data_IF_152876928429
#
_entry.id   IF_152876928429
#
_cell.length_a   1.000
_cell.length_b   1.000
_cell.length_c   1.000
_cell.angle_alpha   90.00
_cell.angle_beta   90.00
_cell.angle_gamma   90.00
#
_symmetry.space_group_name_H-M   'P 1'
#
loop_
_entity.id
_entity.type
_entity.pdbx_description
1 polymer ?
#
# COMPACT_ATOMS: atom_id res chain seq x y z
N UNK A 1 13.92 -1.65 -0.76
CA UNK A 1 14.21 -2.47 1.00
C UNK A 1 13.54 -2.72 1.72
N UNK A 2 12.71 -1.74 2.18
CA UNK A 2 11.35 -2.04 2.99
C UNK A 2 10.69 -3.35 3.07
N UNK A 3 10.07 -3.69 1.60
CA UNK A 3 9.72 -4.84 1.69
C UNK A 3 10.33 -6.32 1.99
N UNK A 4 12.01 -5.94 1.35
CA UNK A 4 12.29 -7.10 1.44
C UNK A 4 13.03 -7.58 3.20
N UNK A 5 12.84 -6.62 3.47
CA UNK A 5 13.58 -6.33 5.18
C UNK A 5 12.14 -6.65 6.00
N UNK A 6 11.04 -6.37 5.78
CA UNK A 6 9.72 -6.65 6.39
C UNK A 6 9.07 -7.88 6.43
N UNK A 7 9.60 -8.55 4.82
CA UNK A 7 8.57 -9.97 4.16
C UNK A 7 9.75 -10.44 3.71
N UNK A 8 10.64 -10.49 3.35
CA UNK A 8 11.66 -11.17 2.99
C UNK A 8 12.05 -11.66 1.20
N UNK A 9 10.47 -10.36 1.06
CA UNK A 9 10.12 -10.72 -0.51
C UNK A 9 10.99 -9.81 -1.61
N UNK A 10 11.21 -10.19 -2.78
CA UNK A 10 12.13 -9.48 -4.15
C UNK A 10 10.70 -9.13 -4.99
N UNK A 11 11.29 -7.49 -5.04
CA UNK A 11 10.15 -6.98 -5.96
C UNK A 11 10.48 -6.88 -6.93
N UNK A 12 9.56 -6.56 -8.08
CA UNK A 12 10.69 -6.03 -9.48
C UNK A 12 9.51 -4.87 -9.84
N UNK A 13 10.17 -4.20 -10.88
CA UNK A 13 9.19 -3.14 -11.75
C UNK A 13 8.67 -1.68 -10.47
N UNK A 14 9.33 -1.42 -9.74
CA UNK A 14 8.70 -0.23 -8.93
C UNK A 14 7.95 0.70 -9.76
N UNK A 15 6.85 0.76 -9.72
CA UNK A 15 6.27 2.22 -10.12
C UNK A 15 5.35 2.94 -8.68
N UNK A 16 5.40 4.33 -9.00
CA UNK A 16 5.02 5.30 -8.34
C UNK A 16 3.33 5.29 -8.72
N UNK A 17 2.72 4.94 -7.89
CA UNK A 17 1.27 4.47 -7.96
C UNK A 17 0.10 5.58 -7.53
N UNK A 18 0.34 5.96 -6.07
CA UNK A 18 -0.20 6.55 -5.59
C UNK A 18 0.12 7.65 -4.64
N UNK A 19 -0.12 9.00 -3.56
CA UNK A 19 0.38 9.69 -2.88
C UNK A 19 -0.72 10.03 -1.74
N UNK A 20 -0.17 10.14 -0.81
CA UNK A 20 -1.39 10.95 0.64
C UNK A 20 -0.63 11.69 0.97
N UNK A 21 -1.07 12.90 1.08
CA UNK A 21 -0.18 14.09 2.41
C UNK A 21 -1.37 14.57 3.55
N UNK A 22 -1.12 14.05 4.79
CA UNK A 22 -1.79 14.13 5.99
C UNK A 22 -0.81 15.15 6.77
N UNK A 23 -1.43 15.91 8.22
CA UNK A 23 -0.49 16.47 9.05
C UNK A 23 -1.51 15.84 10.56
N UNK A 24 -0.43 15.70 11.12
CA UNK A 24 -0.49 14.96 12.35
C UNK A 24 -0.90 15.94 13.23
N UNK A 25 -1.67 16.36 13.62
CA UNK A 25 -1.72 17.77 14.79
C UNK A 25 -1.00 18.05 16.32
N UNK A 26 -1.28 16.14 16.87
CA UNK A 26 -1.02 15.54 17.97
C UNK A 26 0.78 15.35 17.91
N UNK A 27 1.08 15.07 16.88
CA UNK A 27 2.47 14.60 16.65
C UNK A 27 3.07 16.46 15.93
N UNK A 28 2.66 17.24 15.31
CA UNK A 28 2.94 18.54 14.84
C UNK A 28 4.05 18.19 13.92
N UNK A 29 3.59 17.29 12.62
CA UNK A 29 4.16 16.92 11.63
C UNK A 29 3.35 16.66 10.25
N UNK A 30 3.99 16.82 9.33
CA UNK A 30 3.31 16.22 8.18
C UNK A 30 3.79 15.13 7.72
N UNK A 31 2.87 14.36 6.92
CA UNK A 31 3.42 13.09 7.14
C UNK A 31 2.75 12.96 5.08
N UNK A 32 4.25 12.23 4.67
CA UNK A 32 3.80 12.10 3.26
C UNK A 32 3.97 10.30 2.89
N UNK A 33 3.14 9.69 2.42
CA UNK A 33 2.92 8.89 2.13
C UNK A 33 3.30 8.79 0.39
N UNK A 34 4.07 7.92 0.28
CA UNK A 34 4.24 7.79 -1.21
C UNK A 34 4.22 5.81 -1.78
N UNK A 35 3.06 5.98 -2.29
CA UNK A 35 2.66 4.37 -2.21
C UNK A 35 3.17 3.66 -3.96
N UNK A 36 3.68 2.74 -4.23
CA UNK A 36 4.41 1.89 -5.30
C UNK A 36 3.48 0.93 -5.20
N UNK A 37 3.14 0.81 -7.01
CA UNK A 37 2.95 -0.50 -7.51
C UNK A 37 4.04 -1.46 -8.13
N UNK A 38 3.97 -2.87 -7.67
CA UNK A 38 5.49 -3.84 -8.41
C UNK A 38 4.71 -4.97 -8.60
N UNK A 39 5.77 -5.83 -8.88
CA UNK A 39 5.38 -7.02 -9.96
C UNK A 39 6.31 -7.83 -8.80
N UNK A 40 5.79 -9.20 -8.43
CA UNK A 40 6.32 -10.17 -7.59
C UNK A 40 6.34 -11.64 -8.65
N UNK A 41 7.55 -11.72 -9.00
CA UNK A 41 8.12 -12.82 -9.55
C UNK A 41 8.26 -14.46 -9.16
N UNK A 42 6.62 -14.66 -8.15
CA UNK A 42 6.49 -16.01 -7.36
C UNK A 42 5.35 -16.00 -7.28
N UNK A 43 4.61 -17.07 -7.88
CA UNK A 43 3.00 -17.40 -7.99
C UNK A 43 2.58 -18.25 -6.54
N UNK A 44 3.13 -18.31 -5.24
CA UNK A 44 3.32 -18.64 -4.04
C UNK A 44 4.35 -17.83 -3.39
N UNK A 45 3.63 -17.06 -3.27
CA UNK A 45 4.92 -15.77 -2.41
C UNK A 45 4.85 -16.50 -1.04
N UNK A 46 5.96 -16.57 0.19
CA UNK A 46 5.80 -16.93 1.63
C UNK A 46 6.27 -15.21 2.16
N UNK A 47 5.22 -14.97 3.05
CA UNK A 47 5.79 -13.79 3.51
C UNK A 47 6.37 -14.09 5.18
N UNK A 48 7.73 -13.40 5.07
CA UNK A 48 8.04 -13.63 6.83
C UNK A 48 8.34 -12.03 7.54
N UNK A 49 7.00 -12.51 7.96
CA UNK A 49 7.19 -11.06 9.14
C UNK A 49 7.60 -10.86 10.03
N UNK A 50 8.16 -10.47 10.93
CA UNK A 50 8.47 -10.51 12.25
C UNK A 50 7.40 -10.39 13.22
N UNK A 51 7.38 -11.41 14.27
CA UNK A 51 5.61 -11.48 15.07
C UNK A 51 5.81 -10.46 16.12
N UNK A 52 7.09 -9.86 16.71
CA UNK A 52 7.38 -9.17 17.50
C UNK A 52 6.86 -7.40 17.03
N UNK A 53 6.83 -7.32 16.46
CA UNK A 53 6.38 -6.17 15.52
C UNK A 53 4.85 -5.80 14.82
N UNK A 54 4.73 -7.02 14.45
CA UNK A 54 3.28 -7.57 13.13
C UNK A 54 2.65 -8.49 13.95
N UNK A 55 1.59 -8.60 13.87
CA UNK A 55 0.56 -9.62 14.29
C UNK A 55 0.23 -10.75 13.57
N UNK A 56 -0.20 -10.40 12.38
CA UNK A 56 -0.47 -11.52 11.16
C UNK A 56 -0.46 -10.68 9.71
N UNK A 57 0.12 -11.47 8.83
CA UNK A 57 -0.27 -11.09 7.46
C UNK A 57 -0.91 -12.45 6.21
N UNK A 58 -2.18 -11.70 5.00
CA UNK A 58 -2.50 -12.43 4.52
C UNK A 58 -2.48 -11.70 3.28
N UNK A 59 -2.74 -12.28 2.28
CA UNK A 59 -2.68 -11.75 0.90
C UNK A 59 -4.36 -11.91 0.70
N UNK A 60 -4.83 -10.70 0.28
CA UNK A 60 -5.84 -9.86 -0.13
C UNK A 60 -6.58 -9.53 -1.39
N UNK A 61 -8.19 -10.14 -1.69
CA UNK A 61 -8.21 -9.11 -3.48
C UNK A 61 -8.43 -7.62 -2.59
N UNK A 62 -8.25 -7.07 -4.10
CA UNK A 62 -8.38 -5.51 -3.60
C UNK A 62 -9.70 -5.54 -2.93
N UNK A 63 -10.66 -5.64 -3.52
CA UNK A 63 -12.16 -5.51 -3.25
C UNK A 63 -12.27 -6.09 -1.69
N UNK A 64 -11.72 -7.04 -1.21
CA UNK A 64 -11.79 -7.21 0.21
C UNK A 64 -11.42 -6.23 0.83
N UNK A 65 -10.85 -5.32 0.52
CA UNK A 65 -10.49 -3.80 1.64
C UNK A 65 -11.33 -3.32 2.40
N UNK A 66 -12.22 -3.53 2.06
CA UNK A 66 -13.84 -2.91 2.77
C UNK A 66 -13.97 -3.82 4.34
N UNK A 67 -13.51 -4.62 4.37
CA UNK A 67 -14.02 -5.91 5.63
C UNK A 67 -12.56 -5.30 6.80
N UNK A 68 -11.29 -4.22 6.09
CA UNK A 68 -10.90 -4.16 7.44
C UNK A 68 -10.74 -2.69 7.58
N UNK A 69 -10.43 -2.75 9.00
CA UNK A 69 -9.96 -1.33 9.44
C UNK A 69 -8.29 -1.03 8.94
N UNK A 70 -8.30 0.14 8.05
CA UNK A 70 -6.80 0.35 7.23
C UNK A 70 -7.14 1.85 8.07
N UNK A 71 -5.13 2.31 7.69
CA UNK A 71 -5.27 3.19 7.93
C UNK A 71 -5.77 4.43 6.84
N UNK A 72 -5.76 5.58 7.15
CA UNK A 72 -7.02 6.42 6.60
C UNK A 72 -6.50 6.66 4.84
N UNK A 73 -5.45 5.84 4.33
CA UNK A 73 -4.41 6.20 2.80
C UNK A 73 -4.94 5.01 2.19
N UNK A 74 -5.00 3.91 2.72
CA UNK A 74 -4.66 2.58 1.79
C UNK A 74 -6.25 2.49 1.59
N UNK A 75 -7.89 2.80 1.87
CA UNK A 75 -8.15 2.90 1.06
C UNK A 75 -9.09 3.46 -0.17
N UNK A 76 -8.84 4.91 -0.14
CA UNK A 76 -8.77 5.74 -1.19
C UNK A 76 -7.80 5.16 -2.19
N UNK A 77 -6.34 4.61 -2.02
CA UNK A 77 -5.75 4.01 -2.82
C UNK A 77 -5.78 2.72 -3.27
N UNK A 78 -6.65 1.94 -2.73
CA UNK A 78 -7.26 0.75 -3.34
C UNK A 78 -8.54 1.14 -4.34
N UNK A 79 -9.06 2.09 -3.93
CA UNK A 79 -10.48 2.48 -4.34
C UNK A 79 -9.78 2.87 -5.91
N UNK A 80 -8.60 3.54 -6.07
CA UNK A 80 -8.05 4.24 -7.10
C UNK A 80 -7.46 3.04 -8.05
N UNK A 81 -7.02 2.48 -7.52
CA UNK A 81 -6.53 0.80 -8.13
C UNK A 81 -7.76 0.21 -8.63
N UNK A 82 -8.70 0.30 -8.26
CA UNK A 82 -9.74 -0.46 -8.85
C UNK A 82 -10.85 0.23 -9.96
N UNK A 83 -10.70 1.40 -10.09
CA UNK A 83 -11.60 2.05 -10.76
C UNK A 83 -11.18 3.20 -11.58
N UNK A 84 -9.43 3.05 -11.94
CA UNK A 84 -8.40 3.46 -12.69
C UNK A 84 -8.71 4.84 -12.75
N UNK A 85 -9.47 5.89 -11.55
CA UNK A 85 -9.44 7.53 -11.58
C UNK A 85 -9.37 7.88 -10.39
N UNK A 86 -7.52 8.55 -10.68
CA UNK A 86 -7.13 9.68 -9.48
C UNK A 86 -8.60 10.43 -8.62
N UNK A 87 -7.84 10.65 -7.61
CA UNK A 87 -9.36 11.22 -6.75
C UNK A 87 -8.40 12.96 -6.84
N UNK A 88 -7.55 13.01 -7.47
CA UNK A 88 -6.34 14.53 -7.89
C UNK A 88 -6.02 14.56 -9.24
N UNK A 89 -5.99 13.67 -10.09
CA UNK A 89 -5.42 13.52 -11.34
C UNK A 89 -6.70 13.92 -12.46
N UNK A 90 -7.68 14.34 -13.00
CA UNK A 90 -8.21 14.14 -14.10
C UNK A 90 -7.83 14.20 -15.36
N UNK A 91 -7.88 12.94 -15.68
CA UNK A 91 -6.83 12.31 -17.17
C UNK A 91 -8.07 13.52 -18.15
N UNK A 92 -7.27 14.58 -18.31
CA UNK A 92 -7.71 15.07 -19.88
C UNK A 92 -7.60 14.36 -20.60
N UNK A 93 -8.71 14.76 -21.83
CA UNK A 93 -8.67 13.98 -23.10
C UNK A 93 -8.25 14.54 -24.08
#
# INVERSE_FOLDING_TARGET
>A
REVFEETGLRIENPGLFYYSSNVDVKKNKQFITVIFITELNNENPIVNIDTNEHSQSEWITPEDIIKYQTVGYLKPCIEYFINKKHPVLKLTK
#
